data_IF_934357521146
#
_entry.id   IF_934357521146
#
_cell.length_a   1.000
_cell.length_b   1.000
_cell.length_c   1.000
_cell.angle_alpha   90.00
_cell.angle_beta   90.00
_cell.angle_gamma   90.00
#
_symmetry.space_group_name_H-M   'P 1'
#
loop_
_entity.id
_entity.type
_entity.pdbx_description
1 polymer ?
#
# COMPACT_ATOMS: atom_id res chain seq x y z
N UNK A 1 41.97 -3.95 -10.78
CA UNK A 1 40.98 -3.47 -9.76
C UNK A 1 39.46 -3.29 -10.37
N UNK A 2 38.20 -4.12 -10.69
CA UNK A 2 37.36 -3.23 -11.14
C UNK A 2 36.72 -2.19 -11.18
N UNK A 3 36.87 -1.28 -11.86
CA UNK A 3 36.14 0.18 -11.86
C UNK A 3 34.55 0.63 -12.27
N UNK A 4 33.49 1.46 -11.96
CA UNK A 4 32.55 1.24 -12.26
C UNK A 4 31.34 0.23 -12.08
N UNK A 5 30.26 0.38 -12.68
CA UNK A 5 29.06 -0.85 -12.26
C UNK A 5 29.64 -2.23 -12.62
N UNK A 6 29.86 -2.91 -11.52
CA UNK A 6 30.25 -4.31 -11.49
C UNK A 6 29.50 -5.72 -10.87
N UNK A 7 29.08 -6.28 -11.65
CA UNK A 7 28.32 -7.93 -11.40
C UNK A 7 29.03 -8.52 -10.55
N UNK A 8 29.00 -9.45 -9.61
CA UNK A 8 29.70 -9.61 -9.31
C UNK A 8 28.60 -11.10 -9.04
N UNK A 9 29.10 -12.18 -9.66
CA UNK A 9 28.59 -13.52 -9.65
C UNK A 9 28.37 -14.30 -7.98
N UNK A 10 27.25 -15.59 -7.88
CA UNK A 10 27.12 -15.57 -6.47
C UNK A 10 28.73 -16.26 -6.31
N UNK A 11 29.58 -16.78 -7.08
CA UNK A 11 30.59 -18.09 -6.51
C UNK A 11 31.80 -17.12 -5.96
N UNK A 12 31.52 -15.83 -6.62
CA UNK A 12 32.50 -15.03 -5.85
C UNK A 12 32.08 -14.18 -4.47
N UNK A 13 30.62 -14.15 -3.79
CA UNK A 13 30.14 -14.16 -3.07
C UNK A 13 29.20 -14.89 -2.25
N UNK A 14 29.98 -15.99 -1.56
CA UNK A 14 28.82 -17.22 -1.48
C UNK A 14 27.69 -17.01 -0.29
N UNK A 15 28.53 -16.05 0.27
CA UNK A 15 27.41 -16.05 1.64
C UNK A 15 26.35 -14.60 1.19
N UNK A 16 26.54 -13.96 0.33
CA UNK A 16 25.83 -13.13 0.17
C UNK A 16 25.08 -12.80 -1.12
N UNK A 17 25.19 -14.13 -2.19
CA UNK A 17 24.69 -14.03 -3.26
C UNK A 17 25.00 -13.40 -4.67
N UNK A 18 24.32 -13.76 -5.74
CA UNK A 18 24.68 -12.52 -6.74
C UNK A 18 24.27 -11.39 -6.91
N UNK A 19 25.10 -10.07 -7.22
CA UNK A 19 24.71 -8.31 -7.11
C UNK A 19 25.51 -7.75 -8.01
N UNK A 20 25.03 -6.36 -8.17
CA UNK A 20 25.65 -5.62 -8.86
C UNK A 20 25.89 -4.45 -8.03
N UNK A 21 27.15 -3.91 -7.87
CA UNK A 21 28.23 -3.18 -7.44
C UNK A 21 28.37 -1.76 -7.84
N UNK A 22 29.25 -0.87 -7.29
CA UNK A 22 29.92 0.07 -7.61
C UNK A 22 31.00 0.46 -7.54
N UNK A 23 32.24 0.43 -8.14
CA UNK A 23 33.72 0.41 -7.78
C UNK A 23 33.93 2.09 -8.52
N UNK A 24 34.40 3.36 -7.55
CA UNK A 24 34.98 4.37 -8.11
C UNK A 24 36.17 4.15 -8.50
N UNK A 25 37.11 5.12 -9.08
CA UNK A 25 37.85 5.65 -9.75
C UNK A 25 39.27 4.84 -8.84
N UNK A 26 39.15 4.69 -7.85
CA UNK A 26 39.97 4.22 -7.08
C UNK A 26 40.39 2.57 -6.82
N UNK A 27 39.03 2.26 -7.38
CA UNK A 27 38.42 0.82 -7.08
C UNK A 27 37.79 0.48 -5.44
N UNK A 28 37.17 1.91 -5.04
CA UNK A 28 36.87 1.27 -3.76
C UNK A 28 35.22 1.32 -3.96
N UNK A 29 34.50 0.34 -3.65
CA UNK A 29 33.62 0.06 -3.81
C UNK A 29 32.48 0.99 -2.60
N UNK A 30 31.62 1.65 -3.38
CA UNK A 30 30.97 2.96 -3.27
C UNK A 30 29.22 2.79 -3.09
N UNK A 31 28.86 3.35 -1.96
CA UNK A 31 27.35 3.04 -0.75
C UNK A 31 26.18 4.31 -1.39
N UNK A 32 25.05 4.29 -1.33
CA UNK A 32 24.53 5.14 -1.43
C UNK A 32 23.42 5.90 -2.36
N UNK A 33 22.90 6.76 -2.55
CA UNK A 33 22.46 7.40 -4.01
C UNK A 33 23.59 8.28 -4.37
N UNK A 34 23.95 7.53 -5.64
CA UNK A 34 25.25 8.18 -6.53
C UNK A 34 24.70 8.70 -7.93
N UNK A 35 25.25 9.74 -8.35
CA UNK A 35 25.08 10.03 -9.58
C UNK A 35 26.43 9.30 -10.36
N UNK A 36 26.21 8.51 -11.68
CA UNK A 36 26.90 8.39 -12.33
C UNK A 36 26.59 8.81 -13.71
N UNK A 37 27.74 9.08 -14.35
CA UNK A 37 27.47 9.96 -15.21
C UNK A 37 26.18 10.72 -15.47
N UNK A 38 25.68 10.65 -16.43
CA UNK A 38 24.29 11.19 -16.66
C UNK A 38 22.93 11.06 -15.84
N UNK A 39 22.96 9.70 -14.95
CA UNK A 39 22.03 8.90 -14.16
C UNK A 39 22.32 8.80 -12.64
N UNK A 40 21.19 8.37 -11.57
CA UNK A 40 20.80 8.62 -10.36
C UNK A 40 21.16 6.87 -10.43
N UNK A 41 21.78 6.30 -9.36
CA UNK A 41 21.25 5.13 -9.25
C UNK A 41 21.36 4.92 -7.08
N UNK A 42 20.66 3.93 -6.81
CA UNK A 42 20.94 3.66 -5.22
C UNK A 42 21.38 2.23 -4.95
N UNK A 43 22.47 2.38 -3.94
CA UNK A 43 23.42 0.95 -3.57
C UNK A 43 23.03 1.22 -2.38
N UNK A 44 22.77 -0.42 -1.70
CA UNK A 44 22.39 -0.84 -0.58
C UNK A 44 23.74 -0.33 0.30
N UNK A 45 23.30 0.51 0.96
CA UNK A 45 24.49 0.63 2.79
C UNK A 45 25.31 -0.41 2.87
N UNK A 46 24.59 -1.58 3.28
CA UNK A 46 25.28 -2.78 3.53
C UNK A 46 25.58 -3.44 2.71
N UNK A 47 27.00 -4.01 2.16
CA UNK A 47 27.41 -5.08 1.37
C UNK A 47 27.08 -3.92 -0.23
N UNK A 48 26.41 -3.07 -0.86
CA UNK A 48 27.09 -1.90 -1.79
C UNK A 48 25.98 -2.47 -2.90
N UNK A 49 24.93 -3.68 -2.35
CA UNK A 49 23.65 -4.19 -3.67
C UNK A 49 23.28 -2.75 -4.50
N UNK A 50 22.99 -3.08 -5.78
CA UNK A 50 22.15 -1.79 -6.48
C UNK A 50 20.63 -2.02 -5.91
N UNK A 51 20.29 -1.61 -5.78
CA UNK A 51 18.86 -1.32 -5.28
C UNK A 51 17.67 -1.04 -6.77
N UNK A 52 16.37 -1.73 -6.98
CA UNK A 52 16.02 -1.73 -8.00
C UNK A 52 14.21 -1.50 -7.52
N UNK A 53 13.33 -1.30 -8.61
CA UNK A 53 12.19 -1.39 -7.57
C UNK A 53 11.64 0.29 -7.24
N UNK A 54 10.99 0.09 -6.37
CA UNK A 54 10.47 1.36 -5.63
C UNK A 54 11.49 1.17 -4.03
N UNK A 55 11.58 2.40 -4.06
CA UNK A 55 12.72 2.26 -2.72
C UNK A 55 12.66 3.54 -2.56
N UNK A 56 12.91 3.72 -0.81
CA UNK A 56 13.01 4.96 -0.18
C UNK A 56 14.49 5.22 -0.08
N UNK A 57 14.63 6.20 -0.62
CA UNK A 57 16.16 6.59 0.28
C UNK A 57 16.09 7.92 0.68
N UNK A 58 16.90 7.39 1.83
CA UNK A 58 16.80 8.02 3.24
C UNK A 58 17.75 9.39 3.35
N UNK A 59 16.69 10.24 4.39
CA UNK A 59 17.26 11.85 4.35
C UNK A 59 18.59 11.74 4.37
N UNK A 60 19.02 11.72 5.12
CA UNK A 60 20.57 11.60 4.99
C UNK A 60 21.23 11.33 3.69
N UNK A 61 20.78 10.81 2.69
CA UNK A 61 21.21 10.59 1.62
C UNK A 61 21.02 11.43 0.30
N UNK A 62 19.63 12.26 1.06
CA UNK A 62 18.83 13.27 -0.36
C UNK A 62 18.76 14.26 0.49
N UNK A 63 20.01 15.03 0.93
CA UNK A 63 19.81 16.79 1.31
C UNK A 63 18.24 16.77 2.35
N UNK A 64 18.76 15.54 3.18
CA UNK A 64 17.33 16.20 4.60
C UNK A 64 16.32 15.57 4.39
N UNK A 65 15.93 15.14 3.07
CA UNK A 65 14.48 14.75 2.98
C UNK A 65 14.46 13.54 2.21
N UNK A 66 13.48 12.59 3.18
CA UNK A 66 13.22 11.08 2.34
C UNK A 66 12.62 10.85 0.89
N UNK A 67 13.09 10.60 -0.37
CA UNK A 67 12.60 10.15 -1.45
C UNK A 67 12.52 8.95 -1.74
N UNK A 68 11.17 9.03 -1.78
CA UNK A 68 10.02 7.70 -2.36
C UNK A 68 10.13 7.98 -4.15
N UNK A 69 11.38 6.69 -4.16
CA UNK A 69 11.62 6.94 -5.99
C UNK A 69 11.34 5.55 -6.61
N UNK A 70 11.10 5.20 -7.79
CA UNK A 70 11.46 4.20 -8.32
C UNK A 70 12.40 3.82 -9.43
N UNK A 71 13.48 2.73 -8.80
CA UNK A 71 14.53 2.31 -9.95
C UNK A 71 14.25 1.35 -11.07
N UNK A 72 14.80 1.61 -12.40
CA UNK A 72 14.33 0.65 -13.44
C UNK A 72 15.04 -0.37 -12.81
N UNK A 73 14.79 -1.95 -13.46
CA UNK A 73 15.70 -2.93 -13.86
C UNK A 73 17.19 -2.86 -14.11
N UNK A 74 17.36 -1.72 -14.56
CA UNK A 74 18.91 -1.63 -15.63
C UNK A 74 19.64 -0.43 -13.98
N UNK A 75 18.68 -0.58 -12.87
CA UNK A 75 19.19 0.51 -11.88
C UNK A 75 18.95 1.95 -12.32
N UNK A 76 18.88 2.29 -12.83
CA UNK A 76 18.58 4.01 -13.42
C UNK A 76 17.11 4.71 -12.36
N UNK A 77 17.72 5.89 -11.68
CA UNK A 77 16.36 6.25 -11.66
C UNK A 77 15.24 6.62 -12.09
N UNK A 78 13.76 6.59 -11.94
CA UNK A 78 13.22 6.90 -13.19
C UNK A 78 13.29 8.61 -13.20
N UNK A 79 12.91 9.06 -14.22
CA UNK A 79 12.76 10.43 -14.43
C UNK A 79 11.33 10.58 -15.28
N UNK A 80 10.59 11.36 -14.97
CA UNK A 80 9.42 11.40 -15.65
C UNK A 80 7.99 10.35 -15.42
N UNK A 81 7.42 9.69 -16.32
CA UNK A 81 5.95 8.76 -16.11
C UNK A 81 6.40 7.58 -16.57
N UNK A 82 6.07 6.48 -16.15
CA UNK A 82 6.16 4.94 -16.60
C UNK A 82 5.71 4.09 -15.65
N UNK A 83 4.54 3.06 -16.90
CA UNK A 83 3.66 1.51 -15.84
C UNK A 83 4.92 1.17 -15.24
N UNK A 84 4.60 0.60 -14.09
CA UNK A 84 4.99 -0.72 -13.19
C UNK A 84 4.00 -1.67 -12.77
N UNK A 85 3.88 -2.48 -14.01
CA UNK A 85 3.03 -3.43 -13.67
C UNK A 85 1.00 -2.58 -14.11
N UNK A 86 0.55 -2.83 -12.68
CA UNK A 86 -0.72 -2.11 -12.80
C UNK A 86 -0.36 -0.93 -12.34
N UNK A 87 0.32 -0.31 -12.04
CA UNK A 87 0.63 1.22 -11.48
C UNK A 87 1.38 2.43 -12.46
N UNK A 88 0.74 3.21 -13.06
CA UNK A 88 1.44 3.96 -13.46
C UNK A 88 2.36 5.36 -12.34
N UNK A 89 3.28 5.28 -12.39
CA UNK A 89 4.21 5.97 -11.66
C UNK A 89 4.60 7.32 -12.21
N UNK A 90 4.51 8.48 -11.77
CA UNK A 90 5.15 9.96 -12.09
C UNK A 90 6.27 10.27 -10.90
N UNK A 91 6.81 11.04 -11.46
CA UNK A 91 8.27 11.68 -10.84
C UNK A 91 8.40 13.49 -11.16
N UNK A 92 8.74 14.14 -10.45
CA UNK A 92 9.30 15.25 -10.68
C UNK A 92 11.03 14.85 -10.94
N UNK A 93 11.41 16.60 -11.23
CA UNK A 93 12.60 16.53 -12.34
C UNK A 93 13.97 15.68 -11.21
N UNK A 94 13.42 15.35 -9.99
CA UNK A 94 14.71 15.11 -9.12
C UNK A 94 14.48 13.56 -8.65
N UNK A 95 13.47 13.19 -9.60
CA UNK A 95 12.97 11.54 -9.69
C UNK A 95 11.68 11.13 -8.24
N UNK A 96 11.56 11.94 -7.85
CA UNK A 96 11.04 11.42 -6.30
C UNK A 96 9.60 11.78 -6.99
N UNK A 97 9.04 10.35 -6.32
CA UNK A 97 7.13 10.00 -6.68
C UNK A 97 6.61 11.26 -6.46
N UNK A 98 5.57 12.02 -7.50
CA UNK A 98 5.00 13.14 -7.08
C UNK A 98 3.31 12.79 -6.90
N UNK A 99 3.21 11.49 -8.27
CA UNK A 99 1.41 10.95 -8.27
C UNK A 99 1.68 9.42 -8.76
N UNK A 100 1.29 8.58 -8.23
CA UNK A 100 0.85 6.93 -8.64
C UNK A 100 -1.21 7.00 -9.15
N UNK A 101 -1.46 6.13 -9.78
CA UNK A 101 -2.42 6.13 -10.15
C UNK A 101 -2.29 4.61 -10.61
N UNK A 102 -3.44 3.65 -9.78
CA UNK A 102 -3.85 2.46 -9.93
C UNK A 102 -4.74 2.03 -10.96
N UNK A 103 -4.38 0.82 -11.73
CA UNK A 103 -5.21 0.65 -12.99
C UNK A 103 -6.12 -0.77 -12.96
N UNK A 104 -6.98 -0.99 -12.83
CA UNK A 104 -8.26 -1.95 -12.96
C UNK A 104 -8.53 -2.77 -11.41
N UNK A 105 -8.54 -1.90 -10.72
CA UNK A 105 -9.15 -1.91 -9.12
C UNK A 105 -10.35 -2.19 -9.51
N UNK A 106 -11.08 -3.22 -9.13
CA UNK A 106 -12.50 -3.41 -9.27
C UNK A 106 -12.75 -2.64 -7.66
N UNK A 107 -13.96 -2.32 -7.71
CA UNK A 107 -14.82 -1.44 -7.07
C UNK A 107 -16.52 -2.61 -6.71
N UNK A 108 -16.44 -2.88 -5.52
CA UNK A 108 -17.14 -3.30 -4.76
C UNK A 108 -18.50 -2.42 -4.01
N UNK A 109 -20.21 -2.36 -4.14
CA UNK A 109 -20.49 -1.66 -3.00
C UNK A 109 -21.14 -2.65 -2.16
N UNK A 110 -21.44 -2.37 -0.90
CA UNK A 110 -21.81 -3.16 -0.20
C UNK A 110 -23.36 -3.18 0.00
N UNK A 111 -23.96 -2.35 -0.80
CA UNK A 111 -25.20 -2.08 -1.13
C UNK A 111 -25.83 -3.09 -2.44
N UNK A 112 -25.03 -3.49 -2.72
CA UNK A 112 -25.67 -4.07 -4.39
C UNK A 112 -25.88 -5.58 -3.49
N UNK A 113 -27.34 -5.44 -4.57
CA UNK A 113 -29.01 -6.32 -3.95
C UNK A 113 -28.26 -7.99 -4.07
N UNK A 114 -27.16 -7.93 -4.77
CA UNK A 114 -26.73 -9.16 -5.08
C UNK A 114 -26.26 -10.16 -3.67
N UNK A 115 -26.06 -9.09 -2.63
CA UNK A 115 -25.53 -9.60 -1.24
C UNK A 115 -26.45 -8.46 -0.31
N UNK A 116 -26.65 -7.05 -0.22
CA UNK A 116 -27.13 -6.06 0.68
C UNK A 116 -27.81 -6.91 1.44
N UNK A 117 -29.03 -7.88 1.15
CA UNK A 117 -30.48 -8.08 1.44
C UNK A 117 -29.77 -9.44 2.76
N UNK A 118 -28.89 -9.91 2.39
CA UNK A 118 -28.06 -11.48 3.27
C UNK A 118 -27.71 -11.14 4.54
N UNK A 119 -28.21 -12.09 5.28
CA UNK A 119 -28.15 -11.61 6.58
C UNK A 119 -26.96 -12.90 7.47
N UNK A 120 -25.77 -12.20 7.86
CA UNK A 120 -24.90 -12.73 8.42
C UNK A 120 -24.67 -12.31 10.07
N UNK A 121 -24.50 -13.04 10.98
CA UNK A 121 -24.12 -12.88 12.19
C UNK A 121 -25.53 -11.81 12.53
N UNK A 122 -26.90 -12.37 12.35
CA UNK A 122 -28.00 -11.72 12.62
C UNK A 122 -28.05 -10.43 11.74
N UNK A 123 -27.58 -9.98 11.20
CA UNK A 123 -27.46 -8.31 10.55
C UNK A 123 -27.36 -8.73 9.50
N UNK A 124 -28.04 -7.40 8.26
CA UNK A 124 -28.27 -7.21 7.06
C UNK A 124 -26.29 -6.64 6.47
N UNK A 125 -25.92 -7.51 5.31
CA UNK A 125 -24.66 -7.41 5.07
C UNK A 125 -24.99 -5.43 4.82
N UNK A 126 -25.86 -5.37 4.14
CA UNK A 126 -25.93 -3.67 3.92
C UNK A 126 -25.34 -3.03 4.67
N UNK A 127 -25.76 -3.22 5.95
CA UNK A 127 -25.64 -2.38 7.18
C UNK A 127 -24.21 -2.41 7.96
N UNK A 128 -23.83 -3.68 7.61
CA UNK A 128 -22.49 -4.15 8.63
C UNK A 128 -21.02 -4.18 7.07
N UNK A 129 -21.22 -4.36 6.55
CA UNK A 129 -20.22 -5.65 5.28
C UNK A 129 -19.00 -4.30 4.92
N UNK A 130 -18.63 -2.79 5.04
CA UNK A 130 -18.19 -2.05 4.83
C UNK A 130 -16.33 -3.26 4.56
N UNK A 131 -15.77 -3.33 5.63
CA UNK A 131 -14.43 -4.20 5.62
C UNK A 131 -14.65 -5.45 4.54
N UNK A 132 -15.48 -6.51 4.56
CA UNK A 132 -15.13 -7.60 3.77
C UNK A 132 -15.53 -7.45 2.46
N UNK A 133 -16.45 -5.94 1.97
CA UNK A 133 -16.46 -5.55 0.60
C UNK A 133 -14.81 -4.93 0.06
N UNK A 134 -14.23 -3.61 1.11
CA UNK A 134 -12.78 -3.76 0.75
C UNK A 134 -11.96 -4.71 0.50
N UNK A 135 -11.68 -5.64 1.28
CA UNK A 135 -10.68 -7.15 1.15
C UNK A 135 -11.46 -7.18 0.25
N UNK A 136 -12.62 -7.74 -0.22
CA UNK A 136 -12.87 -8.36 -1.81
C UNK A 136 -12.26 -7.45 -2.97
N UNK A 137 -12.11 -6.16 -2.69
CA UNK A 137 -11.61 -5.36 -4.20
C UNK A 137 -10.11 -5.77 -4.32
N UNK A 138 -9.53 -5.67 -2.45
CA UNK A 138 -7.96 -5.71 -2.74
C UNK A 138 -7.72 -7.10 -3.02
N UNK A 139 -8.43 -8.29 -3.14
CA UNK A 139 -8.04 -9.32 -3.12
C UNK A 139 -8.09 -10.28 -4.41
N UNK A 140 -9.10 -9.61 -4.97
CA UNK A 140 -9.68 -9.47 -6.42
C UNK A 140 -8.09 -8.68 -7.36
N UNK A 141 -8.09 -7.93 -6.63
CA UNK A 141 -7.07 -6.79 -7.68
C UNK A 141 -5.68 -7.53 -7.34
N UNK A 142 -5.56 -7.99 -6.35
CA UNK A 142 -4.01 -8.78 -6.88
C UNK A 142 -3.80 -10.21 -6.99
N UNK A 143 -4.78 -10.81 -6.46
CA UNK A 143 -4.76 -12.44 -6.93
C UNK A 143 -5.65 -12.22 -8.23
N UNK A 144 -6.09 -11.55 -8.70
CA UNK A 144 -7.11 -11.71 -9.60
C UNK A 144 -7.94 -12.88 -9.40
N UNK A 145 -8.81 -12.81 -8.79
CA UNK A 145 -9.69 -13.65 -7.98
C UNK A 145 -11.02 -13.32 -8.29
N UNK A 146 -11.75 -14.24 -7.95
CA UNK A 146 -13.07 -14.07 -8.32
C UNK A 146 -14.60 -13.91 -6.91
N UNK A 147 -13.65 -13.37 -6.08
CA UNK A 147 -14.91 -13.51 -5.03
C UNK A 147 -15.80 -12.28 -4.92
N UNK A 148 -16.91 -12.51 -4.05
CA UNK A 148 -17.80 -11.58 -3.63
C UNK A 148 -17.84 -11.51 -2.41
N UNK A 149 -18.10 -9.56 -1.90
CA UNK A 149 -18.23 -9.54 -0.69
C UNK A 149 -18.94 -10.26 0.37
N UNK A 150 -19.95 -10.91 0.09
CA UNK A 150 -20.71 -11.89 0.99
C UNK A 150 -19.84 -13.08 0.94
N UNK A 151 -19.14 -14.05 0.03
CA UNK A 151 -18.40 -14.67 0.66
C UNK A 151 -17.27 -14.24 1.64
N UNK A 152 -16.26 -13.17 1.24
CA UNK A 152 -15.69 -12.80 2.52
C UNK A 152 -16.19 -12.75 3.61
N UNK A 153 -17.57 -12.12 3.46
CA UNK A 153 -18.26 -11.87 4.69
C UNK A 153 -18.56 -13.28 5.60
N UNK A 154 -18.91 -14.15 4.62
CA UNK A 154 -19.13 -15.28 5.32
C UNK A 154 -17.90 -16.31 6.37
N UNK A 155 -16.61 -15.69 5.68
CA UNK A 155 -15.83 -16.63 6.24
C UNK A 155 -14.97 -15.70 7.32
N UNK A 156 -15.34 -14.40 6.79
CA UNK A 156 -14.90 -13.72 8.67
C UNK A 156 -16.03 -13.87 9.67
N UNK A 157 -17.34 -13.76 9.23
CA UNK A 157 -18.24 -14.35 10.46
C UNK A 157 -17.60 -15.96 11.37
N UNK A 158 -17.65 -16.96 10.12
CA UNK A 158 -17.21 -18.00 10.70
C UNK A 158 -16.22 -18.01 11.30
N UNK A 159 -15.00 -17.20 11.34
CA UNK A 159 -13.62 -16.62 12.18
C UNK A 159 -13.86 -16.21 13.21
N UNK A 160 -15.20 -15.60 13.45
CA UNK A 160 -15.25 -14.50 14.79
C UNK A 160 -14.64 -13.14 14.71
N UNK A 161 -14.61 -13.06 13.38
CA UNK A 161 -14.23 -11.30 13.07
C UNK A 161 -15.66 -10.67 12.92
N UNK A 162 -16.58 -10.90 11.92
CA UNK A 162 -17.57 -10.08 11.21
C UNK A 162 -18.72 -10.50 12.27
N UNK A 163 -19.65 -9.75 12.07
CA UNK A 163 -20.51 -9.37 12.96
C UNK A 163 -21.18 -10.74 14.18
N UNK A 164 -20.45 -10.51 14.82
CA UNK A 164 -20.74 -11.54 16.30
C UNK A 164 -21.75 -10.99 17.47
N UNK A 165 -21.55 -11.94 18.51
CA UNK A 165 -22.67 -11.44 19.53
C UNK A 165 -22.33 -10.27 20.38
N UNK A 166 -20.53 -9.58 20.24
CA UNK A 166 -20.63 -8.31 20.66
C UNK A 166 -19.72 -7.42 19.70
N UNK A 167 -20.11 -7.65 18.34
CA UNK A 167 -19.41 -6.85 17.29
C UNK A 167 -20.50 -6.56 16.15
N UNK A 168 -20.50 -5.41 15.93
CA UNK A 168 -21.54 -5.26 14.71
C UNK A 168 -20.88 -4.72 14.07
N UNK A 169 -20.10 -5.36 12.90
CA UNK A 169 -18.87 -4.99 11.70
C UNK A 169 -18.45 -5.99 11.96
N UNK A 170 -16.95 -5.42 11.52
CA UNK A 170 -15.66 -6.27 11.59
C UNK A 170 -14.90 -5.49 12.02
N UNK A 171 -14.05 -6.53 13.01
CA UNK A 171 -12.92 -6.38 13.92
C UNK A 171 -11.77 -6.28 12.98
N UNK A 172 -10.65 -5.59 12.93
CA UNK A 172 -9.35 -5.19 12.32
C UNK A 172 -8.75 -6.22 12.86
N UNK A 173 -8.64 -7.43 13.87
CA UNK A 173 -7.96 -8.32 13.89
C UNK A 173 -8.47 -9.19 12.52
N UNK A 174 -9.08 -9.09 11.43
CA UNK A 174 -9.50 -9.93 10.75
C UNK A 174 -8.06 -9.52 9.41
N UNK A 175 -7.06 -8.86 9.49
CA UNK A 175 -6.15 -8.64 8.90
C UNK A 175 -4.80 -9.18 8.76
N UNK A 176 -4.94 -9.79 10.28
CA UNK A 176 -3.62 -11.07 10.45
C UNK A 176 -4.17 -12.11 9.53
N UNK A 177 -5.77 -12.50 9.49
CA UNK A 177 -6.46 -13.46 8.67
C UNK A 177 -5.85 -13.39 6.92
N UNK A 178 -6.44 -12.34 6.77
CA UNK A 178 -6.28 -12.14 5.48
C UNK A 178 -4.86 -12.37 5.10
N UNK A 179 -3.66 -11.41 5.35
CA UNK A 179 -2.01 -11.25 5.36
C UNK A 179 -1.74 -13.15 5.15
N UNK A 180 -2.32 -13.80 6.19
CA UNK A 180 -2.29 -15.88 6.28
C UNK A 180 -2.47 -15.86 4.70
N UNK A 181 -4.34 -15.66 5.08
CA UNK A 181 -4.40 -16.64 4.10
C UNK A 181 -4.98 -16.51 2.23
N UNK A 182 -3.77 -15.17 2.16
CA UNK A 182 -3.82 -14.50 0.92
C UNK A 182 -2.33 -14.24 0.31
N UNK A 183 -1.15 -14.37 1.38
CA UNK A 183 -0.02 -14.23 1.18
C UNK A 183 0.41 -12.71 1.16
N UNK A 184 -0.44 -11.97 2.17
CA UNK A 184 0.07 -10.94 1.65
C UNK A 184 1.30 -10.24 3.05
N UNK A 185 1.98 -9.29 2.31
CA UNK A 185 2.69 -8.69 3.38
C UNK A 185 1.88 -7.18 4.20
N UNK A 186 1.15 -7.77 4.49
CA UNK A 186 0.69 -6.26 5.08
C UNK A 186 1.37 -5.21 6.05
N UNK A 187 1.59 -4.18 6.27
CA UNK A 187 2.14 -3.53 7.14
C UNK A 187 1.05 -2.71 7.83
N UNK A 188 0.79 -2.60 9.07
CA UNK A 188 0.09 -2.49 9.79
C UNK A 188 0.86 -0.94 10.61
N UNK A 189 0.31 -0.48 12.02
CA UNK A 189 0.90 0.68 12.81
C UNK A 189 1.67 1.84 11.91
N UNK A 190 0.64 1.88 10.70
CA UNK A 190 0.90 3.10 9.81
C UNK A 190 0.79 4.62 10.61
N UNK A 191 2.00 5.25 10.37
CA UNK A 191 1.64 6.61 10.39
C UNK A 191 1.34 7.43 9.35
N UNK A 192 1.09 8.96 9.61
CA UNK A 192 0.45 9.69 8.20
C UNK A 192 1.48 9.17 7.28
N UNK A 193 2.73 9.51 7.35
CA UNK A 193 3.81 9.11 6.18
C UNK A 193 3.92 7.99 5.38
N UNK A 194 3.45 6.69 6.41
CA UNK A 194 3.75 5.37 5.82
C UNK A 194 2.35 5.33 5.39
N UNK A 195 1.27 6.02 4.78
CA UNK A 195 -0.02 6.14 4.48
C UNK A 195 0.75 6.16 3.14
N UNK A 196 1.31 8.12 3.01
CA UNK A 196 1.75 8.38 2.10
C UNK A 196 2.76 7.77 1.59
N UNK A 197 3.79 6.95 1.77
CA UNK A 197 4.80 6.38 1.11
C UNK A 197 3.99 5.07 0.30
N UNK A 198 2.92 4.23 1.04
CA UNK A 198 2.48 2.96 0.69
C UNK A 198 1.82 3.17 -0.43
N UNK A 199 1.42 4.73 -0.67
CA UNK A 199 0.11 4.95 -1.78
C UNK A 199 1.32 5.79 -3.02
N UNK A 200 2.56 6.12 -2.64
CA UNK A 200 3.30 6.55 -3.76
C UNK A 200 3.91 5.54 -4.37
N UNK A 201 4.17 4.12 -3.49
CA UNK A 201 4.88 2.95 -4.28
C UNK A 201 3.76 1.84 -4.28
N UNK A 202 2.23 2.70 -4.92
CA UNK A 202 1.61 1.51 -5.74
C UNK A 202 0.88 0.82 -4.83
N UNK A 203 1.12 0.72 -3.34
CA UNK A 203 -0.07 -0.40 -2.47
C UNK A 203 -1.13 0.66 -2.40
N UNK A 204 -2.05 -0.40 -2.04
CA UNK A 204 -3.25 0.12 -1.38
C UNK A 204 -3.00 -0.35 -0.03
N UNK A 205 -4.31 1.04 0.61
CA UNK A 205 -4.30 1.36 1.78
C UNK A 205 -6.28 0.69 2.19
N UNK A 206 -6.14 0.07 2.64
CA UNK A 206 -7.31 -0.06 3.60
C UNK A 206 -7.24 0.96 5.33
N UNK A 207 -8.61 1.34 5.09
CA UNK A 207 -8.51 2.32 6.59
C UNK A 207 -10.02 2.77 7.42
N UNK A 208 -9.75 2.18 8.28
CA UNK A 208 -11.42 2.42 9.12
C UNK A 208 -11.08 3.90 9.50
N UNK A 209 -12.22 4.75 9.28
CA UNK A 209 -12.64 6.00 9.86
C UNK A 209 -13.70 6.17 10.55
N UNK A 210 -13.56 7.20 11.55
CA UNK A 210 -14.73 7.69 12.48
C UNK A 210 -15.50 8.63 11.91
N UNK A 211 -16.42 9.19 12.98
CA UNK A 211 -17.48 10.23 12.28
C UNK A 211 -16.55 11.68 11.53
N UNK A 212 -17.14 11.73 10.18
CA UNK A 212 -16.99 12.97 9.33
C UNK A 212 -18.01 12.71 8.13
N UNK A 213 -16.89 12.95 6.75
CA UNK A 213 -17.45 12.55 5.17
C UNK A 213 -17.86 11.29 5.50
N UNK A 214 -17.17 10.22 6.19
CA UNK A 214 -17.78 9.01 5.32
C UNK A 214 -18.38 8.29 6.19
N UNK A 215 -18.97 8.57 7.79
CA UNK A 215 -19.66 8.02 8.35
C UNK A 215 -20.67 9.16 9.44
N UNK A 216 -21.58 8.49 10.14
CA UNK A 216 -21.81 9.50 11.24
C UNK A 216 -22.02 9.04 12.39
N UNK A 217 -21.69 10.53 13.52
CA UNK A 217 -21.68 10.13 14.53
C UNK A 217 -22.04 8.75 15.36
N UNK A 218 -21.45 7.90 16.18
CA UNK A 218 -21.95 6.50 16.96
C UNK A 218 -21.59 5.65 16.06
N UNK A 219 -21.14 5.67 14.53
CA UNK A 219 -20.22 4.41 13.85
C UNK A 219 -18.67 5.10 13.16
N UNK A 220 -18.42 3.86 12.61
CA UNK A 220 -17.40 3.79 12.39
C UNK A 220 -17.28 2.54 10.66
N UNK A 221 -16.51 3.42 10.12
CA UNK A 221 -16.46 2.71 8.30
C UNK A 221 -15.18 2.44 7.74
N UNK A 222 -15.06 1.15 7.17
CA UNK A 222 -13.61 0.71 6.21
C UNK A 222 -13.97 1.36 4.95
N UNK A 223 -12.66 2.24 4.44
CA UNK A 223 -12.29 2.76 3.00
C UNK A 223 -11.43 2.23 2.74
N UNK A 224 -11.29 2.34 1.14
CA UNK A 224 -9.96 1.43 0.42
C UNK A 224 -9.23 3.28 -0.32
N UNK A 225 -8.02 3.11 -0.03
CA UNK A 225 -7.36 4.28 -0.66
C UNK A 225 -6.41 4.01 -1.01
N UNK A 226 -6.01 4.44 -2.32
CA UNK A 226 -5.60 4.42 -3.82
C UNK A 226 -4.83 5.07 -4.52
N UNK A 227 -3.70 5.20 -4.72
CA UNK A 227 -2.79 6.21 -5.34
C UNK A 227 -2.75 7.50 -4.68
N UNK A 228 -1.79 8.34 -5.36
CA UNK A 228 -2.00 9.49 -5.18
C UNK A 228 -1.29 10.57 -6.22
N UNK A 229 -1.97 11.85 -6.01
CA UNK A 229 -1.85 12.86 -6.68
C UNK A 229 -1.02 13.66 -6.39
N UNK A 230 -0.73 14.89 -7.75
CA UNK A 230 0.24 15.90 -7.40
C UNK A 230 0.00 16.70 -6.22
N UNK A 231 -1.16 16.68 -5.68
CA UNK A 231 -1.73 17.64 -4.34
C UNK A 231 -1.65 17.00 -3.28
N UNK A 232 -1.32 15.88 -3.22
CA UNK A 232 -1.26 15.15 -1.91
C UNK A 232 -2.89 14.08 -1.44
N UNK A 233 -3.45 14.43 -2.33
CA UNK A 233 -4.67 13.72 -2.15
C UNK A 233 -4.86 11.81 -2.67
N UNK A 234 -5.30 10.93 -2.27
CA UNK A 234 -5.76 9.63 -2.69
C UNK A 234 -7.21 10.06 -3.19
N UNK A 235 -6.87 8.76 -3.95
CA UNK A 235 -8.81 8.05 -4.69
C UNK A 235 -9.40 7.50 -3.49
N UNK A 236 -10.28 7.86 -3.17
CA UNK A 236 -11.07 6.96 -2.28
C UNK A 236 -11.89 5.96 -2.54
N UNK A 237 -12.39 4.43 -1.96
CA UNK A 237 -13.30 4.02 -3.12
C UNK A 237 -14.49 3.71 -0.97
N UNK A 238 -15.68 4.51 -1.05
CA UNK A 238 -16.55 3.95 -0.01
C UNK A 238 -17.26 3.55 -0.54
N UNK A 239 -17.21 1.76 0.07
CA UNK A 239 -18.16 0.75 -0.41
C UNK A 239 -19.59 1.21 0.40
N UNK A 240 -20.01 1.95 1.35
CA UNK A 240 -21.34 2.17 1.52
C UNK A 240 -21.95 2.98 0.19
N UNK A 241 -21.33 3.95 -0.09
CA UNK A 241 -22.03 5.02 -0.66
C UNK A 241 -21.08 5.73 -1.77
N UNK A 242 -21.08 5.05 -2.85
CA UNK A 242 -20.47 5.27 -4.28
C UNK A 242 -20.25 6.49 -4.53
N UNK A 243 -21.40 7.68 -4.58
CA UNK A 243 -21.28 8.76 -4.44
C UNK A 243 -20.30 9.75 -4.04
N UNK A 244 -19.27 8.88 -1.99
CA UNK A 244 -18.30 9.80 -2.13
C UNK A 244 -16.78 8.93 -2.82
N UNK A 245 -16.85 8.37 -4.02
CA UNK A 245 -15.91 8.02 -4.48
C UNK A 245 -15.28 9.31 -5.02
N UNK A 246 -13.97 9.28 -4.71
CA UNK A 246 -12.84 10.60 -5.17
C UNK A 246 -11.86 11.33 -4.80
N UNK A 247 -11.69 12.44 -5.28
CA UNK A 247 -9.83 12.46 -4.25
C UNK A 247 -10.29 13.18 -2.87
N UNK A 248 -9.45 13.01 -2.17
CA UNK A 248 -9.58 13.25 -0.91
C UNK A 248 -8.47 13.80 0.17
N UNK A 249 -7.91 14.82 0.82
CA UNK A 249 -6.71 15.01 1.28
C UNK A 249 -6.49 13.66 2.11
N UNK A 250 -4.78 13.11 1.98
CA UNK A 250 -4.81 12.29 2.89
C UNK A 250 -4.64 12.90 4.56
N UNK A 251 -4.56 13.82 4.61
CA UNK A 251 -4.49 14.67 5.61
C UNK A 251 -6.15 14.72 6.79
N UNK A 252 -7.06 14.93 5.93
CA UNK A 252 -8.58 14.75 6.24
C UNK A 252 -9.00 13.70 6.48
N UNK A 253 -8.21 12.77 5.40
CA UNK A 253 -8.74 11.06 6.51
C UNK A 253 -8.32 10.76 7.36
N UNK A 254 -6.45 11.06 7.46
CA UNK A 254 -5.99 10.73 9.09
C UNK A 254 -6.79 11.53 10.15
N UNK A 255 -7.40 12.75 9.97
CA UNK A 255 -7.81 13.59 10.74
C UNK A 255 -8.56 12.63 11.12
N UNK A 256 -9.84 12.11 10.08
CA UNK A 256 -10.98 10.62 10.66
C UNK A 256 -10.63 9.81 11.13
N UNK A 257 -9.59 9.23 11.23
CA UNK A 257 -9.24 7.54 11.96
C UNK A 257 -10.08 7.27 12.63
N UNK A 258 -10.50 5.99 12.82
CA UNK A 258 -11.28 5.43 14.03
C UNK A 258 -10.64 5.30 14.88
N UNK A 259 -11.16 5.57 16.10
CA UNK A 259 -10.34 5.51 17.62
C UNK A 259 -11.36 4.75 18.43
N UNK A 260 -12.05 3.58 17.61
CA UNK A 260 -13.16 2.70 18.11
C UNK A 260 -11.65 1.48 18.19
N UNK A 261 -12.04 0.73 19.43
CA UNK A 261 -11.56 -0.04 19.66
C UNK A 261 -11.07 -1.41 19.21
N UNK A 262 -12.25 -1.68 18.37
CA UNK A 262 -12.03 -2.97 17.50
C UNK A 262 -11.74 -2.43 15.85
N UNK A 263 -11.61 -1.42 15.81
CA UNK A 263 -10.27 -1.11 14.40
C UNK A 263 -9.22 -0.67 14.51
N UNK A 264 -8.59 -0.94 16.14
CA UNK A 264 -7.23 -0.48 16.29
C UNK A 264 -6.83 -1.96 17.05
N UNK A 265 -7.14 -2.65 16.66
CA UNK A 265 -6.52 -4.06 17.26
C UNK A 265 -5.60 -4.09 15.53
N UNK A 266 -4.33 -5.05 16.63
CA UNK A 266 -3.02 -5.27 15.50
C UNK A 266 -2.92 -4.17 14.50
N UNK A 267 -2.32 -2.64 15.28
CA UNK A 267 -1.68 -1.58 14.66
C UNK A 267 -2.98 -1.02 13.91
N UNK A 268 -3.67 -1.09 13.43
CA UNK A 268 -4.49 -0.88 12.75
C UNK A 268 -4.69 1.15 12.98
N UNK A 269 -5.64 1.92 12.64
CA UNK A 269 -6.74 1.95 11.48
C UNK A 269 -6.31 1.13 10.04
N UNK A 270 -5.14 1.29 9.69
CA UNK A 270 -4.70 1.57 8.47
C UNK A 270 -3.41 0.49 8.70
N UNK A 271 -3.92 -0.09 7.30
CA UNK A 271 -3.21 -1.54 6.38
C UNK A 271 -2.77 -1.06 5.21
N UNK A 272 -1.50 -1.72 4.71
CA UNK A 272 -0.83 -1.42 3.44
C UNK A 272 -0.37 -2.67 2.94
N UNK A 273 -0.86 -3.11 2.06
CA UNK A 273 -0.75 -4.36 0.83
C UNK A 273 0.29 -3.63 -0.09
#
# INVERSE_FOLDING_TARGET
>A
MSIGITYIPEEYNPNGGAKTVYYNQQGHMTTGFLKIDSYYYYFSLIGGAMQTGFQIVPANLNNGVEKVAYFESNGRLLIGSKNVGKVTVKTDSTGSIISTTIHGLPYYAQNDPRWAYTVIGGRFFSGTGCAPTVITSIVNYYLNANLTPYQIGLELNRLGYFNTDVLAGTSSDCWNWVSSNYGFNIKNNLGFNDIVNALKTGKLVAGAVGPGTFVNAGYTHEILLSGINELGQTYVYDPLHSGRNGWYYISDIWNQRSTAWEDNLNGGPFYAM
#
